data_IF_360662918720
#
_entry.id   IF_360662918720
#
_cell.length_a   1.000
_cell.length_b   1.000
_cell.length_c   1.000
_cell.angle_alpha   90.00
_cell.angle_beta   90.00
_cell.angle_gamma   90.00
#
_symmetry.space_group_name_H-M   'P 1'
#
loop_
_entity.id
_entity.type
_entity.pdbx_description
1 polymer ?
#
# COMPACT_ATOMS: atom_id res chain seq x y z
N UNK A 1 74.21 15.09 -18.41
CA UNK A 1 73.46 14.30 -19.76
C UNK A 1 72.63 13.31 -18.98
N UNK A 2 71.10 13.26 -18.57
CA UNK A 2 70.68 12.21 -18.69
C UNK A 2 70.42 11.09 -17.41
N UNK A 3 69.54 11.22 -16.41
CA UNK A 3 69.21 10.58 -15.67
C UNK A 3 67.92 10.81 -14.91
N UNK A 4 66.60 10.23 -16.15
CA UNK A 4 65.57 10.57 -15.66
C UNK A 4 64.20 9.54 -16.56
N UNK A 5 64.34 8.61 -15.86
CA UNK A 5 62.71 7.75 -16.88
C UNK A 5 62.88 6.46 -15.47
N UNK A 6 62.39 6.57 -14.52
CA UNK A 6 61.84 5.57 -13.57
C UNK A 6 61.10 6.41 -12.62
N UNK A 7 59.95 6.80 -12.90
CA UNK A 7 59.16 7.28 -11.72
C UNK A 7 57.31 7.07 -12.74
N UNK A 8 57.43 6.95 -13.37
CA UNK A 8 56.01 7.12 -14.24
C UNK A 8 55.27 5.47 -14.07
N UNK A 9 55.88 4.55 -13.56
CA UNK A 9 55.00 3.11 -13.86
C UNK A 9 54.23 2.48 -12.69
N UNK A 10 54.76 3.13 -11.26
CA UNK A 10 54.29 3.14 -9.91
C UNK A 10 53.16 3.66 -9.63
N UNK A 11 52.43 4.81 -10.61
CA UNK A 11 50.86 5.76 -10.09
C UNK A 11 50.32 4.69 -11.18
N UNK A 12 50.16 3.97 -12.39
CA UNK A 12 49.30 3.57 -12.58
C UNK A 12 48.81 2.15 -12.03
N UNK A 13 49.66 0.95 -11.43
CA UNK A 13 49.09 0.12 -10.81
C UNK A 13 48.85 0.24 -9.09
N UNK A 14 48.45 1.20 -8.75
CA UNK A 14 47.82 1.90 -7.73
C UNK A 14 46.27 2.14 -7.58
N UNK A 15 46.13 2.94 -9.04
CA UNK A 15 44.93 3.09 -9.41
C UNK A 15 43.87 1.88 -10.09
N UNK A 16 44.42 0.70 -10.33
CA UNK A 16 43.97 -0.61 -10.56
C UNK A 16 43.77 -1.56 -9.43
N UNK A 17 44.07 -0.81 -8.47
CA UNK A 17 43.83 -1.45 -6.97
C UNK A 17 42.68 -0.83 -5.92
N UNK A 18 42.07 -0.04 -6.73
CA UNK A 18 41.09 0.10 -6.15
C UNK A 18 39.99 -0.81 -6.67
N UNK A 19 40.16 -2.04 -6.26
CA UNK A 19 39.24 -3.21 -6.34
C UNK A 19 38.04 -2.32 -6.37
N UNK A 20 37.52 -2.73 -8.11
CA UNK A 20 35.55 -2.90 -8.27
C UNK A 20 35.19 -3.93 -6.98
N UNK A 21 35.23 -3.28 -5.62
CA UNK A 21 33.91 -3.73 -4.70
C UNK A 21 33.09 -3.30 -5.63
N UNK A 22 32.37 -4.62 -6.26
CA UNK A 22 31.13 -4.54 -6.66
C UNK A 22 30.17 -3.92 -5.59
N UNK A 23 29.16 -3.17 -6.06
CA UNK A 23 29.07 -2.96 -4.54
C UNK A 23 27.77 -4.25 -4.25
N UNK A 24 28.32 -4.50 -3.08
CA UNK A 24 27.88 -5.34 -2.14
C UNK A 24 26.40 -6.06 -3.15
N UNK A 25 26.18 -7.52 -3.16
CA UNK A 25 25.37 -7.51 -4.55
C UNK A 25 24.08 -7.29 -3.76
N UNK A 26 23.60 -6.34 -4.44
CA UNK A 26 22.21 -5.67 -4.08
C UNK A 26 21.01 -7.04 -3.74
N UNK A 27 20.77 -6.90 -2.22
CA UNK A 27 20.25 -7.85 -2.21
C UNK A 27 18.88 -7.82 -2.49
N UNK A 28 18.58 -8.71 -3.06
CA UNK A 28 16.96 -8.43 -3.51
C UNK A 28 16.06 -8.56 -2.61
N UNK A 29 15.11 -8.56 -3.24
CA UNK A 29 13.62 -8.64 -1.87
C UNK A 29 13.40 -9.54 -0.93
N UNK A 30 13.19 -9.50 -0.10
CA UNK A 30 13.09 -10.83 0.72
C UNK A 30 12.29 -11.66 0.37
N UNK A 31 11.73 -12.87 -0.09
CA UNK A 31 10.73 -13.70 -0.72
C UNK A 31 10.20 -14.07 1.10
N UNK A 32 8.95 -14.09 0.95
CA UNK A 32 8.12 -14.65 1.83
C UNK A 32 8.69 -16.15 1.80
N UNK A 33 8.55 -16.27 3.39
CA UNK A 33 9.38 -17.59 4.38
C UNK A 33 7.84 -18.29 4.57
N UNK A 34 7.13 -17.10 5.05
CA UNK A 34 5.76 -17.72 5.96
C UNK A 34 4.74 -16.73 5.98
N UNK A 35 3.61 -16.88 6.27
CA UNK A 35 1.97 -16.01 6.26
C UNK A 35 1.96 -16.27 7.48
N UNK A 36 2.02 -14.89 8.29
CA UNK A 36 1.35 -15.15 9.47
C UNK A 36 0.12 -14.10 9.50
N UNK A 37 -1.14 -15.01 9.89
CA UNK A 37 -2.57 -14.74 10.41
C UNK A 37 -2.39 -13.18 11.45
N UNK A 38 -3.32 -12.52 11.02
CA UNK A 38 -2.73 -11.18 12.09
C UNK A 38 -4.35 -11.24 12.87
N UNK A 39 -5.69 -10.86 11.78
CA UNK A 39 -7.20 -11.06 11.93
C UNK A 39 -8.10 -11.51 10.65
N UNK A 40 -9.04 -11.91 11.48
CA UNK A 40 -9.89 -12.54 10.41
C UNK A 40 -11.12 -11.22 10.21
N UNK A 41 -11.42 -10.81 9.36
CA UNK A 41 -12.96 -10.16 8.81
C UNK A 41 -13.90 -10.71 8.33
N UNK A 42 -15.10 -10.52 9.12
CA UNK A 42 -16.14 -11.31 8.53
C UNK A 42 -17.52 -10.56 8.28
N UNK A 43 -17.94 -10.63 6.81
CA UNK A 43 -18.95 -9.67 6.77
C UNK A 43 -20.60 -10.25 6.53
N UNK A 44 -21.45 -10.57 7.05
CA UNK A 44 -22.54 -11.08 6.74
C UNK A 44 -23.16 -9.80 5.60
N UNK A 45 -22.92 -10.82 4.18
CA UNK A 45 -24.06 -9.59 2.73
C UNK A 45 -25.55 -10.10 3.24
N UNK A 46 -25.97 -9.30 4.02
CA UNK A 46 -27.33 -9.41 4.06
C UNK A 46 -27.47 -7.64 4.96
N UNK A 47 -28.79 -6.96 4.75
CA UNK A 47 -29.43 -6.23 5.42
C UNK A 47 -29.15 -6.58 6.83
N UNK A 48 -28.84 -5.38 7.93
CA UNK A 48 -28.39 -6.11 9.15
C UNK A 48 -27.13 -6.90 9.65
N UNK A 49 -26.95 -7.67 8.55
CA UNK A 49 -25.97 -8.85 8.53
C UNK A 49 -24.37 -7.55 9.34
N UNK A 50 -23.89 -8.78 10.04
CA UNK A 50 -22.74 -8.36 11.06
C UNK A 50 -21.45 -7.78 10.15
N UNK A 51 -20.69 -6.76 10.81
CA UNK A 51 -19.36 -6.66 9.95
C UNK A 51 -18.52 -6.59 11.59
N UNK A 52 -17.51 -7.79 11.50
CA UNK A 52 -16.91 -8.27 12.53
C UNK A 52 -15.27 -8.48 12.16
N UNK A 53 -14.79 -8.22 13.47
CA UNK A 53 -13.16 -8.45 13.50
C UNK A 53 -12.65 -9.73 14.61
N UNK A 54 -11.78 -10.54 14.24
CA UNK A 54 -11.65 -11.79 15.71
C UNK A 54 -9.90 -11.82 15.18
N UNK A 55 -9.45 -11.50 16.36
CA UNK A 55 -7.85 -11.43 16.50
C UNK A 55 -7.31 -12.92 16.54
N UNK A 56 -8.60 -14.30 17.16
CA UNK A 56 -7.82 -15.07 17.66
C UNK A 56 -8.22 -16.42 17.10
N UNK A 57 -8.13 -15.90 15.39
CA UNK A 57 -8.38 -17.54 14.77
C UNK A 57 -9.86 -17.45 14.37
N UNK A 58 -10.90 -17.00 14.67
CA UNK A 58 -12.43 -16.53 14.89
C UNK A 58 -13.31 -17.48 15.82
N UNK A 59 -12.18 -17.29 17.04
CA UNK A 59 -12.80 -18.23 18.30
C UNK A 59 -14.10 -17.04 19.09
N UNK A 60 -13.40 -15.74 18.84
CA UNK A 60 -14.41 -14.60 19.41
C UNK A 60 -14.12 -13.66 18.32
N UNK A 61 -15.40 -12.76 17.82
CA UNK A 61 -15.91 -11.71 17.70
C UNK A 61 -16.05 -10.61 18.10
N UNK A 62 -15.55 -9.24 17.61
CA UNK A 62 -15.91 -7.94 17.84
C UNK A 62 -16.69 -7.26 16.63
N UNK A 63 -17.75 -6.76 16.88
CA UNK A 63 -18.86 -5.93 15.97
C UNK A 63 -17.95 -4.61 15.97
N UNK A 64 -18.14 -4.19 14.52
CA UNK A 64 -17.32 -2.98 13.86
C UNK A 64 -18.63 -2.10 13.53
N UNK A 65 -19.56 -2.85 12.90
CA UNK A 65 -20.54 -2.22 12.16
C UNK A 65 -21.65 -3.15 11.70
N UNK A 66 -22.65 -2.57 10.63
CA UNK A 66 -23.44 -3.81 10.21
C UNK A 66 -23.88 -3.33 8.62
N UNK A 67 -23.96 -4.03 7.34
CA UNK A 67 -24.45 -4.23 6.48
C UNK A 67 -25.88 -2.67 6.25
N UNK A 68 -25.80 -1.99 5.62
CA UNK A 68 -26.87 -1.47 5.54
C UNK A 68 -27.96 -1.58 3.83
N UNK A 69 -26.66 -2.06 2.97
CA UNK A 69 -27.47 -3.02 1.65
C UNK A 69 -26.44 -3.79 1.43
N UNK A 70 -26.84 -4.71 1.17
CA UNK A 70 -26.08 -6.36 0.32
C UNK A 70 -25.93 -5.73 -1.06
N UNK A 71 -24.37 -6.37 -1.53
CA UNK A 71 -24.48 -6.49 -2.89
C UNK A 71 -25.00 -8.27 -3.78
N UNK A 72 -25.40 -7.62 -4.82
CA UNK A 72 -26.22 -8.70 -5.69
C UNK A 72 -25.22 -8.99 -6.96
N UNK A 73 -24.41 -8.18 -7.30
CA UNK A 73 -23.67 -8.40 -8.54
C UNK A 73 -22.30 -8.12 -8.25
N UNK A 74 -21.68 -8.09 -9.65
CA UNK A 74 -20.21 -7.83 -9.50
C UNK A 74 -20.20 -6.50 -10.84
N UNK A 75 -18.92 -5.53 -10.53
CA UNK A 75 -18.42 -4.90 -11.62
C UNK A 75 -17.72 -4.88 -12.46
N UNK A 76 -17.34 -4.29 -13.49
CA UNK A 76 -15.86 -3.86 -13.89
C UNK A 76 -15.27 -3.39 -12.86
N UNK A 77 -14.03 -3.52 -12.38
CA UNK A 77 -13.12 -2.60 -11.71
C UNK A 77 -12.03 -2.05 -12.15
N UNK A 78 -11.33 -0.85 -11.55
CA UNK A 78 -10.75 0.26 -11.88
C UNK A 78 -9.17 -0.58 -12.92
N UNK A 79 -8.68 0.21 -13.28
CA UNK A 79 -7.51 -0.62 -14.74
C UNK A 79 -7.20 -1.19 -14.31
N UNK A 80 -5.36 -1.04 -13.12
CA UNK A 80 -5.00 -1.75 -12.40
C UNK A 80 -5.59 -2.53 -11.34
N UNK A 81 -6.68 -3.05 -11.28
CA UNK A 81 -7.42 -4.48 -10.98
C UNK A 81 -6.87 -5.69 -11.74
N UNK A 82 -6.33 -5.49 -12.99
CA UNK A 82 -5.74 -6.42 -13.82
C UNK A 82 -4.95 -7.17 -12.96
N UNK A 83 -3.63 -6.44 -12.41
CA UNK A 83 -2.68 -7.08 -12.27
C UNK A 83 -2.22 -7.58 -10.36
N UNK A 84 -4.03 -7.44 -9.73
CA UNK A 84 -4.50 -8.48 -8.74
C UNK A 84 -4.61 -9.61 -8.84
N UNK A 85 -4.81 -10.32 -8.21
CA UNK A 85 -5.20 -11.80 -7.83
C UNK A 85 -6.77 -12.04 -7.49
N UNK A 86 -7.41 -13.13 -8.62
CA UNK A 86 -8.68 -12.97 -8.23
C UNK A 86 -9.16 -14.13 -6.49
N UNK A 87 -9.80 -13.74 -6.36
CA UNK A 87 -10.42 -14.24 -4.75
C UNK A 87 -9.49 -13.57 -3.70
N UNK A 88 -8.66 -12.49 -3.84
CA UNK A 88 -8.05 -11.77 -3.15
C UNK A 88 -8.74 -9.80 -3.02
N UNK A 89 -8.30 -9.89 -1.84
CA UNK A 89 -8.72 -8.11 -1.36
C UNK A 89 -7.67 -7.20 -2.72
N UNK A 90 -7.72 -6.53 -3.54
CA UNK A 90 -7.38 -5.98 -4.58
C UNK A 90 -7.14 -4.19 -4.51
N UNK A 91 -7.94 -4.07 -3.62
CA UNK A 91 -7.48 -2.90 -3.23
C UNK A 91 -7.90 -2.34 -1.68
N UNK A 92 -7.52 -1.75 -0.89
CA UNK A 92 -7.73 -1.36 0.23
C UNK A 92 -7.68 0.29 1.07
N UNK A 93 -8.16 0.57 0.91
CA UNK A 93 -8.51 2.12 0.93
C UNK A 93 -10.01 2.37 1.99
N UNK A 94 -8.87 4.28 2.98
CA UNK A 94 -10.11 5.06 3.70
C UNK A 94 -11.50 4.77 3.50
N UNK A 95 -11.70 4.79 2.07
CA UNK A 95 -13.39 5.09 1.87
C UNK A 95 -13.43 3.84 0.98
N UNK A 96 -13.03 2.99 0.71
CA UNK A 96 -13.39 1.75 -0.05
C UNK A 96 -12.57 0.34 -0.22
N UNK A 97 -13.02 -1.05 0.45
CA UNK A 97 -12.02 -1.82 -0.46
C UNK A 97 -12.85 -2.76 -1.14
N UNK A 98 -12.04 -3.27 -2.07
CA UNK A 98 -12.47 -3.84 -3.07
C UNK A 98 -11.91 -5.58 -3.07
N UNK A 99 -12.53 -6.89 -3.37
CA UNK A 99 -12.56 -7.72 -3.89
C UNK A 99 -12.40 -7.96 -5.04
N UNK A 100 -11.57 -8.61 -5.60
CA UNK A 100 -11.27 -9.26 -7.00
C UNK A 100 -11.93 -10.73 -6.91
N UNK A 101 -13.32 -10.55 -7.79
CA UNK A 101 -13.84 -12.12 -7.83
C UNK A 101 -13.59 -12.76 -9.31
N UNK A 102 -12.79 -12.06 -9.95
CA UNK A 102 -12.54 -12.93 -11.46
C UNK A 102 -12.01 -11.67 -12.33
N UNK A 103 -11.81 -12.13 -13.58
CA UNK A 103 -11.16 -11.28 -14.44
C UNK A 103 -12.71 -10.58 -15.65
N UNK A 104 -12.80 -9.68 -16.15
CA UNK A 104 -13.36 -9.43 -17.36
C UNK A 104 -12.54 -10.07 -18.69
N UNK A 105 -13.09 -10.23 -20.36
CA UNK A 105 -12.61 -10.27 -21.22
C UNK A 105 -11.30 -9.20 -21.76
N UNK A 106 -11.43 -8.15 -21.20
CA UNK A 106 -10.49 -7.07 -21.09
C UNK A 106 -9.27 -7.06 -20.42
N UNK A 107 -9.12 -8.41 -19.41
CA UNK A 107 -8.39 -8.30 -18.50
C UNK A 107 -8.29 -7.52 -17.35
N UNK A 108 -9.56 -6.72 -17.15
CA UNK A 108 -9.29 -5.53 -15.61
C UNK A 108 -10.33 -6.63 -15.27
N UNK A 109 -9.91 -6.12 -13.77
CA UNK A 109 -10.94 -7.31 -12.49
C UNK A 109 -12.63 -7.09 -13.01
N UNK A 110 -13.08 -7.94 -12.36
CA UNK A 110 -13.99 -8.23 -11.71
C UNK A 110 -14.55 -7.84 -9.98
N UNK A 111 -15.28 -7.09 -9.64
CA UNK A 111 -15.09 -6.59 -8.42
C UNK A 111 -16.57 -6.31 -7.46
N UNK A 112 -16.45 -6.80 -6.42
CA UNK A 112 -17.67 -6.53 -5.67
C UNK A 112 -16.69 -5.48 -4.55
N UNK A 113 -17.29 -4.56 -4.06
CA UNK A 113 -16.79 -3.63 -3.38
C UNK A 113 -17.53 -3.53 -1.77
N UNK A 114 -16.98 -3.10 -0.62
CA UNK A 114 -17.27 -2.78 0.37
C UNK A 114 -17.64 -1.05 0.66
N UNK A 115 -18.38 -0.38 0.79
CA UNK A 115 -18.13 1.05 1.07
C UNK A 115 -18.61 1.29 2.17
N UNK A 116 -18.11 2.76 3.09
CA UNK A 116 -18.48 3.12 3.72
C UNK A 116 -20.21 3.75 4.01
N UNK A 117 -19.98 4.42 5.40
CA UNK A 117 -21.73 4.87 5.07
C UNK A 117 -21.50 5.81 4.35
N UNK A 118 -22.49 6.66 4.10
CA UNK A 118 -22.71 7.86 3.43
C UNK A 118 -22.68 7.83 2.02
N UNK A 119 -22.10 6.65 1.59
CA UNK A 119 -21.53 6.81 0.05
C UNK A 119 -23.30 6.11 -0.40
N UNK A 120 -23.54 6.35 -2.38
CA UNK A 120 -24.28 5.85 -2.66
C UNK A 120 -24.66 4.72 -3.14
N UNK A 121 -25.53 3.24 -2.97
CA UNK A 121 -25.55 2.39 -2.89
C UNK A 121 -25.59 1.68 -4.54
N UNK A 122 -24.95 0.98 -5.12
CA UNK A 122 -24.67 0.30 -6.21
C UNK A 122 -25.02 -1.56 -6.52
N UNK A 123 -25.52 -2.47 -7.07
CA UNK A 123 -25.74 -3.44 -6.91
C UNK A 123 -24.51 -4.33 -6.73
N UNK A 124 -23.16 -4.03 -6.94
CA UNK A 124 -22.11 -4.59 -6.87
C UNK A 124 -21.32 -4.02 -5.15
N UNK A 125 -22.47 -3.82 -4.62
CA UNK A 125 -21.42 -2.94 -3.40
C UNK A 125 -22.30 -3.24 -2.31
N UNK A 126 -21.52 -3.53 -1.12
CA UNK A 126 -21.95 -3.93 0.51
C UNK A 126 -21.67 -2.37 0.48
N UNK A 127 -22.77 -2.02 1.26
CA UNK A 127 -22.68 -0.71 2.04
C UNK A 127 -23.26 -0.83 3.40
N UNK A 128 -22.02 -0.11 4.25
CA UNK A 128 -22.21 -0.73 5.27
C UNK A 128 -22.03 0.73 6.42
N UNK A 129 -22.36 0.39 7.87
CA UNK A 129 -22.66 1.85 8.53
C UNK A 129 -21.43 2.59 9.06
N UNK A 130 -20.34 1.55 8.33
CA UNK A 130 -18.96 1.99 9.50
C UNK A 130 -18.50 3.53 8.45
N UNK A 131 -17.83 4.52 9.48
CA UNK A 131 -17.61 5.83 8.52
C UNK A 131 -15.99 5.67 7.54
N UNK A 132 -16.02 6.63 6.96
CA UNK A 132 -14.68 6.34 6.22
C UNK A 132 -13.49 6.57 7.55
N UNK A 133 -12.40 6.34 6.94
CA UNK A 133 -11.16 6.61 7.81
C UNK A 133 -11.42 5.50 9.43
N UNK A 134 -12.63 4.35 9.02
CA UNK A 134 -12.69 3.73 10.50
C UNK A 134 -12.98 2.31 10.25
N UNK A 135 -12.42 1.14 11.16
CA UNK A 135 -12.42 0.09 10.82
C UNK A 135 -11.92 -0.70 9.98
N UNK A 136 -12.56 -1.14 8.77
CA UNK A 136 -12.17 -1.66 7.83
C UNK A 136 -11.26 -0.64 7.01
N UNK A 137 -11.79 0.43 6.65
CA UNK A 137 -12.18 1.34 5.96
C UNK A 137 -10.80 2.26 6.43
N UNK A 138 -9.49 2.36 6.72
CA UNK A 138 -8.27 2.80 6.79
C UNK A 138 -8.19 2.54 7.87
N UNK A 139 -8.67 2.35 9.30
CA UNK A 139 -8.72 1.90 10.42
C UNK A 139 -7.88 1.17 11.00
N UNK A 140 -8.11 0.06 12.18
CA UNK A 140 -7.27 -0.89 12.67
C UNK A 140 -7.47 -1.88 11.82
N UNK A 141 -8.46 -2.42 11.10
CA UNK A 141 -8.75 -3.52 10.71
C UNK A 141 -8.81 -3.92 9.38
N UNK A 142 -8.16 -2.73 8.35
CA UNK A 142 -7.97 -2.93 7.35
C UNK A 142 -6.84 -4.28 6.60
N UNK A 143 -7.56 -4.37 5.50
CA UNK A 143 -6.79 -5.80 5.15
C UNK A 143 -5.62 -5.01 3.98
N UNK A 144 -5.05 -6.01 3.83
CA UNK A 144 -3.81 -5.75 2.30
C UNK A 144 -4.22 -6.35 1.62
N UNK A 145 -3.40 -5.73 0.30
CA UNK A 145 -3.37 -5.99 -0.93
C UNK A 145 -3.49 -7.20 -1.29
N UNK A 146 -4.29 -8.76 -2.11
CA UNK A 146 -3.62 -9.52 -2.09
C UNK A 146 -4.36 -10.90 -0.88
N UNK A 147 -5.09 -10.29 0.46
CA UNK A 147 -5.16 -10.99 1.57
C UNK A 147 -6.11 -12.26 0.58
N UNK A 148 -6.34 -13.24 1.21
CA UNK A 148 -7.24 -14.03 0.50
C UNK A 148 -8.87 -13.83 0.77
N UNK A 149 -9.69 -13.77 0.12
CA UNK A 149 -10.99 -13.47 0.52
C UNK A 149 -11.66 -15.13 0.40
N UNK A 150 -12.51 -15.28 1.31
CA UNK A 150 -13.44 -16.87 0.99
C UNK A 150 -15.02 -16.26 1.33
N UNK A 151 -15.64 -17.19 0.50
CA UNK A 151 -17.42 -16.75 0.69
C UNK A 151 -17.83 -18.55 1.33
N UNK A 152 -18.55 -18.80 2.23
CA UNK A 152 -19.18 -19.63 3.43
C UNK A 152 -20.62 -19.07 2.42
N UNK A 153 -21.33 -20.42 1.92
CA UNK A 153 -22.64 -20.88 0.90
C UNK A 153 -23.06 -21.96 1.83
N UNK A 154 -24.32 -22.07 2.32
CA UNK A 154 -24.68 -23.78 2.75
C UNK A 154 -24.03 -24.57 3.41
N UNK A 155 -23.06 -24.06 4.06
CA UNK A 155 -21.59 -24.60 4.71
C UNK A 155 -20.55 -24.69 4.31
N UNK A 156 -20.58 -24.58 2.81
CA UNK A 156 -19.43 -24.48 2.26
C UNK A 156 -18.22 -23.28 2.28
N UNK A 157 -17.41 -23.71 2.65
CA UNK A 157 -16.65 -22.14 2.53
C UNK A 157 -15.50 -22.92 1.08
N UNK A 158 -15.54 -21.78 0.70
CA UNK A 158 -14.77 -21.64 -1.13
C UNK A 158 -14.47 -19.92 -1.55
N UNK A 159 -13.47 -20.40 -2.77
CA UNK A 159 -12.51 -19.12 -2.97
C UNK A 159 -13.94 -18.18 -3.58
N UNK A 160 -13.86 -16.55 -3.40
CA UNK A 160 -14.27 -15.50 -4.54
C UNK A 160 -13.73 -15.67 -5.52
N UNK A 161 -13.13 -16.42 -6.13
CA UNK A 161 -12.78 -16.40 -7.40
C UNK A 161 -14.15 -17.03 -8.17
N UNK A 162 -14.55 -16.24 -9.01
CA UNK A 162 -16.02 -16.80 -9.71
C UNK A 162 -17.05 -16.30 -9.08
N UNK A 163 -16.92 -15.77 -7.94
CA UNK A 163 -18.61 -15.84 -6.99
C UNK A 163 -19.23 -14.54 -7.91
N UNK A 164 -20.48 -14.95 -7.45
CA UNK A 164 -21.48 -13.89 -7.73
C UNK A 164 -22.07 -13.31 -6.57
N UNK A 165 -22.30 -12.46 -5.71
CA UNK A 165 -22.89 -12.34 -4.80
C UNK A 165 -24.44 -12.61 -4.60
N UNK A 166 -24.69 -12.86 -3.44
CA UNK A 166 -26.07 -13.60 -2.91
C UNK A 166 -26.12 -12.84 -1.79
N UNK A 167 -27.61 -12.55 -1.59
CA UNK A 167 -27.64 -12.00 -0.08
C UNK A 167 -27.43 -13.35 0.55
N UNK A 168 -27.48 -12.98 1.81
CA UNK A 168 -26.91 -14.04 3.08
C UNK A 168 -25.49 -14.95 3.17
N UNK A 169 -25.00 -14.43 1.50
CA UNK A 169 -23.39 -14.66 1.76
C UNK A 169 -22.89 -14.35 2.74
N UNK A 170 -21.86 -15.23 3.69
CA UNK A 170 -20.86 -14.99 4.73
C UNK A 170 -19.32 -14.52 4.34
N UNK A 171 -18.79 -13.39 4.28
CA UNK A 171 -18.00 -12.83 3.32
C UNK A 171 -16.63 -13.14 4.45
N UNK A 172 -15.52 -13.94 4.54
CA UNK A 172 -14.33 -13.70 5.27
C UNK A 172 -13.41 -13.15 4.81
N UNK A 173 -12.68 -12.30 5.25
CA UNK A 173 -11.15 -12.33 4.31
C UNK A 173 -9.99 -12.41 5.90
N UNK A 174 -9.53 -13.10 5.39
CA UNK A 174 -7.90 -13.72 6.18
C UNK A 174 -6.99 -12.93 6.00
N UNK A 175 -7.05 -12.31 6.71
CA UNK A 175 -5.56 -10.84 6.56
C UNK A 175 -4.33 -11.27 7.79
N UNK A 176 -3.23 -11.46 6.46
CA UNK A 176 -2.28 -12.28 6.98
C UNK A 176 -0.55 -11.45 6.27
N UNK A 177 0.35 -11.37 6.86
CA UNK A 177 1.29 -10.52 6.70
C UNK A 177 2.09 -11.40 6.05
N UNK A 178 3.20 -11.81 4.88
CA UNK A 178 4.24 -12.29 5.12
C UNK A 178 5.44 -12.02 6.37
N UNK A 179 6.31 -12.94 6.12
CA UNK A 179 7.65 -13.07 6.80
C UNK A 179 8.59 -13.32 6.24
N UNK A 180 9.76 -12.66 5.76
CA UNK A 180 10.25 -11.38 7.00
C UNK A 180 9.80 -10.50 6.36
N UNK A 181 9.08 -8.95 7.16
CA UNK A 181 8.37 -8.13 6.95
C UNK A 181 9.41 -6.75 7.50
N UNK A 182 9.38 -6.03 6.20
CA UNK A 182 10.20 -4.85 6.73
C UNK A 182 9.82 -3.96 8.10
N UNK A 183 10.60 -3.47 8.34
CA UNK A 183 10.47 -2.35 9.56
C UNK A 183 10.33 -0.82 8.86
N UNK A 184 11.00 -0.36 7.51
CA UNK A 184 10.55 0.94 6.70
C UNK A 184 10.92 0.39 5.52
N UNK A 185 10.03 1.31 4.93
CA UNK A 185 10.42 1.41 2.84
C UNK A 185 10.66 2.94 3.05
N UNK A 186 12.28 3.35 2.30
CA UNK A 186 12.79 4.43 2.57
C UNK A 186 13.01 4.42 0.93
N UNK A 187 12.68 5.91 0.30
CA UNK A 187 12.39 6.22 -0.95
C UNK A 187 13.32 7.48 -1.09
N UNK A 188 14.41 7.23 -1.85
CA UNK A 188 14.88 8.44 -2.45
C UNK A 188 14.27 9.28 -3.85
N UNK A 189 14.27 10.57 -3.04
CA UNK A 189 13.25 11.32 -3.86
C UNK A 189 13.79 12.14 -4.76
N UNK A 190 14.95 11.53 -5.71
CA UNK A 190 15.38 11.93 -6.92
C UNK A 190 15.20 11.19 -8.02
N UNK A 191 15.53 11.27 -9.40
CA UNK A 191 15.71 10.11 -10.36
C UNK A 191 16.86 9.57 -10.44
N UNK A 192 16.83 8.13 -10.57
CA UNK A 192 17.67 7.43 -10.14
C UNK A 192 17.60 6.83 -8.51
N UNK A 193 17.44 7.80 -7.50
CA UNK A 193 17.10 7.15 -6.30
C UNK A 193 16.77 5.88 -6.08
N UNK A 194 17.37 5.51 -5.10
CA UNK A 194 17.04 4.00 -4.22
C UNK A 194 16.04 3.72 -3.88
N UNK A 195 15.17 2.60 -4.02
CA UNK A 195 14.25 2.39 -2.86
C UNK A 195 14.55 1.33 -2.14
N UNK A 196 14.27 1.26 -0.89
CA UNK A 196 15.04 0.54 0.48
C UNK A 196 14.21 -0.24 1.23
N UNK A 197 14.22 -1.39 1.55
CA UNK A 197 13.54 -1.91 2.56
C UNK A 197 14.49 -1.87 3.78
N UNK A 198 14.50 -2.12 4.64
CA UNK A 198 14.95 -2.49 6.02
C UNK A 198 14.45 -3.40 7.09
N UNK A 199 14.95 -4.47 7.32
CA UNK A 199 14.13 -5.35 8.41
C UNK A 199 14.81 -5.22 10.09
N UNK A 200 14.03 -6.38 10.52
CA UNK A 200 14.56 -6.22 11.99
C UNK A 200 15.92 -6.89 12.74
N UNK A 201 16.35 -7.41 11.81
CA UNK A 201 17.37 -8.26 11.67
C UNK A 201 18.43 -7.30 11.59
N UNK A 202 18.24 -6.22 10.30
CA UNK A 202 18.99 -4.94 10.25
C UNK A 202 19.59 -5.48 8.58
N UNK A 203 18.99 -6.11 8.04
CA UNK A 203 19.32 -6.21 6.93
C UNK A 203 18.30 -5.74 5.75
N UNK A 204 18.93 -5.26 4.94
CA UNK A 204 18.30 -4.47 3.98
C UNK A 204 18.12 -4.97 2.25
N UNK A 205 17.14 -4.40 1.95
CA UNK A 205 16.63 -5.14 0.41
C UNK A 205 16.47 -3.93 -0.24
N UNK A 206 17.17 -4.04 -1.42
CA UNK A 206 16.65 -2.97 -2.73
C UNK A 206 15.36 -3.11 -3.50
N UNK A 207 14.53 -2.61 -3.79
CA UNK A 207 12.83 -2.70 -4.36
C UNK A 207 12.47 -2.15 -5.56
N UNK A 208 13.79 -1.55 -5.63
CA UNK A 208 13.40 -0.73 -7.20
C UNK A 208 14.30 0.91 -7.03
N UNK A 209 13.79 1.76 -8.51
CA UNK A 209 14.25 3.03 -8.12
C UNK A 209 13.12 4.48 -8.34
N UNK A 210 13.56 5.20 -8.41
CA UNK A 210 12.43 6.36 -8.38
C UNK A 210 12.62 6.96 -9.99
N UNK A 211 11.92 6.23 -10.75
CA UNK A 211 12.14 6.66 -12.01
C UNK A 211 11.49 8.36 -12.67
N UNK A 212 10.96 8.94 -11.78
CA UNK A 212 10.44 10.20 -11.35
C UNK A 212 9.97 10.68 -10.11
N UNK A 213 10.57 11.64 -9.34
CA UNK A 213 10.52 12.06 -8.13
C UNK A 213 8.74 12.92 -8.12
N UNK A 214 8.70 13.24 -6.67
CA UNK A 214 7.41 13.43 -6.61
C UNK A 214 7.87 15.00 -5.86
N UNK A 215 7.34 16.04 -6.41
CA UNK A 215 7.66 17.61 -6.26
C UNK A 215 6.42 18.25 -5.85
N UNK A 216 5.12 17.58 -6.04
CA UNK A 216 3.92 18.43 -5.50
C UNK A 216 2.55 17.64 -4.71
N UNK A 217 1.64 18.13 -4.28
CA UNK A 217 0.85 17.70 -3.61
C UNK A 217 -0.72 17.90 -4.62
N UNK A 218 -1.65 17.21 -4.46
CA UNK A 218 -2.62 16.84 -5.14
C UNK A 218 -3.98 16.48 -4.64
N UNK A 219 -5.11 16.86 -4.93
CA UNK A 219 -6.83 16.25 -4.36
C UNK A 219 -7.10 14.64 -4.93
N UNK A 220 -6.66 14.48 -3.85
CA UNK A 220 -6.98 12.83 -3.78
C UNK A 220 -7.81 12.56 -3.30
N UNK A 221 -9.25 12.10 -3.86
CA UNK A 221 -10.53 11.70 -2.74
C UNK A 221 -9.68 10.42 -1.66
N UNK A 222 -10.77 10.72 -0.82
CA UNK A 222 -10.40 9.36 0.55
C UNK A 222 -9.15 10.09 1.33
N UNK A 223 -8.17 10.99 0.70
CA UNK A 223 -7.72 11.52 1.94
C UNK A 223 -7.94 12.52 3.26
N UNK A 224 -9.19 12.88 2.74
CA UNK A 224 -10.35 13.73 4.11
C UNK A 224 -10.25 12.87 5.00
N UNK A 225 -10.48 11.43 4.76
CA UNK A 225 -10.14 10.46 6.01
C UNK A 225 -9.59 10.20 6.80
N UNK A 226 -8.13 10.39 6.47
CA UNK A 226 -6.72 9.85 6.96
C UNK A 226 -6.04 11.46 7.43
N UNK A 227 -5.11 11.08 8.18
CA UNK A 227 -4.29 12.73 8.79
C UNK A 227 -2.89 12.79 7.95
N UNK A 228 -2.25 14.18 8.32
CA UNK A 228 -0.81 13.52 7.50
C UNK A 228 -0.07 12.76 8.15
N UNK A 229 0.58 12.24 7.07
CA UNK A 229 2.19 11.52 6.67
C UNK A 229 0.73 10.02 6.87
N UNK A 230 -0.37 9.49 6.21
CA UNK A 230 -0.98 8.26 6.67
C UNK A 230 -0.84 7.64 4.59
N UNK A 231 -0.66 6.52 5.37
CA UNK A 231 -1.66 5.69 3.69
C UNK A 231 -2.95 6.04 3.89
N UNK A 232 -3.59 6.56 2.89
CA UNK A 232 -4.92 6.14 2.63
C UNK A 232 -5.13 5.29 1.50
N UNK A 233 -4.78 4.68 0.79
CA UNK A 233 -4.88 3.39 -0.12
C UNK A 233 -3.58 2.74 -0.58
N UNK A 234 -3.43 1.56 -0.78
CA UNK A 234 -2.75 0.94 -1.63
C UNK A 234 -3.71 -0.28 -2.78
N UNK A 235 -3.50 -0.35 -3.73
CA UNK A 235 -3.67 -1.37 -5.04
C UNK A 235 -2.47 -1.82 -5.61
N UNK A 236 -2.76 -2.43 -6.59
CA UNK A 236 -1.64 -2.75 -7.45
C UNK A 236 -0.84 -2.05 -8.29
N UNK A 237 -1.33 -0.74 -8.14
CA UNK A 237 -0.84 0.42 -9.09
C UNK A 237 -0.79 1.65 -8.26
N UNK A 238 -1.44 1.77 -6.78
CA UNK A 238 -0.98 2.97 -6.18
C UNK A 238 -0.54 2.41 -4.30
N UNK A 239 0.31 3.42 -4.03
CA UNK A 239 0.45 3.60 -2.81
C UNK A 239 -0.31 5.16 -2.61
N UNK A 240 -1.29 5.46 -1.98
CA UNK A 240 -1.74 6.77 -1.88
C UNK A 240 -1.38 7.36 -0.54
N UNK A 241 -0.80 8.48 -0.29
CA UNK A 241 -0.45 9.45 0.78
C UNK A 241 -1.39 10.45 1.16
N UNK A 242 -1.56 10.88 2.20
CA UNK A 242 -2.31 12.05 2.60
C UNK A 242 -1.31 12.96 3.25
N UNK A 243 -1.25 14.75 2.82
CA UNK A 243 -0.65 15.21 3.44
C UNK A 243 -1.00 16.66 4.14
N UNK A 244 -2.55 15.74 4.18
CA UNK A 244 -3.28 17.36 4.90
C UNK A 244 -4.05 16.24 6.13
N UNK A 245 -4.63 17.46 6.69
CA UNK A 245 -5.19 17.16 8.10
C UNK A 245 -6.85 16.44 7.44
N UNK A 246 -6.90 15.76 8.81
CA UNK A 246 -8.56 15.04 8.76
C UNK A 246 -9.65 15.98 8.31
N UNK A 247 -10.70 15.89 7.12
CA UNK A 247 -11.81 16.66 6.88
C UNK A 247 -10.89 17.35 5.73
N UNK A 248 -10.08 17.62 5.30
CA UNK A 248 -9.21 18.21 4.10
C UNK A 248 -8.80 17.38 3.05
N UNK A 249 -8.64 17.72 1.84
CA UNK A 249 -8.30 16.47 0.41
C UNK A 249 -6.92 17.04 0.52
N UNK A 250 -5.53 16.15 0.65
CA UNK A 250 -4.64 16.68 -0.25
C UNK A 250 -3.47 15.34 -0.04
N UNK A 251 -2.86 15.05 -0.95
CA UNK A 251 -1.78 14.33 -1.16
C UNK A 251 -0.93 13.83 -2.38
N UNK A 252 -0.38 12.56 -1.96
CA UNK A 252 0.62 12.30 -3.51
C UNK A 252 0.37 11.02 -3.56
N UNK A 253 0.93 10.34 -5.20
CA UNK A 253 0.96 9.08 -4.67
C UNK A 253 1.83 8.44 -5.33
N UNK A 254 2.35 7.10 -4.90
CA UNK A 254 3.81 6.34 -5.26
C UNK A 254 3.02 5.39 -6.21
N UNK A 255 3.24 5.16 -7.54
CA UNK A 255 2.91 4.44 -8.50
C UNK A 255 3.73 3.74 -9.42
N UNK A 256 4.00 2.62 -9.97
CA UNK A 256 5.01 1.64 -10.71
C UNK A 256 4.84 2.39 -12.27
N UNK A 257 5.82 1.88 -12.99
CA UNK A 257 6.03 2.70 -14.37
C UNK A 257 4.96 2.40 -15.29
N UNK A 258 4.29 1.21 -15.35
CA UNK A 258 3.52 0.81 -16.18
C UNK A 258 2.17 1.25 -16.20
N UNK A 259 1.89 1.29 -14.69
CA UNK A 259 0.29 2.29 -14.35
C UNK A 259 0.85 3.55 -15.12
N UNK A 260 1.82 4.18 -14.49
CA UNK A 260 2.15 5.86 -14.89
C UNK A 260 1.85 5.74 -16.55
N UNK A 261 2.50 4.86 -17.61
CA UNK A 261 1.67 5.10 -18.66
C UNK A 261 0.25 4.80 -19.15
N UNK A 262 -0.83 3.76 -18.04
CA UNK A 262 -1.75 3.84 -18.52
C UNK A 262 -2.89 5.16 -18.58
N UNK A 263 -4.10 4.67 -19.92
CA UNK A 263 -4.75 5.96 -20.36
C UNK A 263 -5.21 6.62 -19.37
N UNK A 264 -5.77 6.27 -18.36
CA UNK A 264 -6.20 7.10 -17.31
C UNK A 264 -5.14 8.13 -16.45
N UNK A 265 -4.01 7.92 -16.43
CA UNK A 265 -3.24 8.55 -15.90
C UNK A 265 -2.30 9.43 -16.75
N UNK A 266 -3.01 9.80 -17.75
CA UNK A 266 -2.23 10.77 -18.79
C UNK A 266 -2.11 12.00 -18.37
N UNK A 267 -2.41 12.70 -17.13
CA UNK A 267 -2.44 13.43 -16.43
C UNK A 267 -1.19 13.55 -15.23
N UNK A 268 -1.04 11.98 -14.66
CA UNK A 268 0.12 11.61 -13.87
C UNK A 268 1.39 11.99 -15.04
N UNK A 269 1.50 11.69 -15.65
CA UNK A 269 2.39 11.80 -16.74
C UNK A 269 3.36 13.04 -16.99
N UNK A 270 2.07 13.91 -16.81
CA UNK A 270 2.51 15.44 -17.03
C UNK A 270 2.72 16.11 -15.43
N UNK A 271 2.35 15.56 -14.32
CA UNK A 271 1.90 16.41 -13.05
C UNK A 271 2.98 16.13 -11.64
N UNK A 272 3.11 16.63 -11.28
CA UNK A 272 4.30 16.71 -10.07
C UNK A 272 3.72 15.80 -8.91
N UNK A 273 2.66 15.18 -9.19
CA UNK A 273 1.82 14.76 -7.58
C UNK A 273 2.27 13.21 -7.34
N UNK A 274 2.80 12.87 -8.08
CA UNK A 274 2.96 11.25 -8.59
C UNK A 274 4.56 10.96 -8.59
N UNK A 275 4.98 9.92 -7.28
CA UNK A 275 6.36 9.74 -7.67
C UNK A 275 6.26 8.05 -8.79
N UNK A 276 6.84 8.25 -9.36
CA UNK A 276 7.07 6.89 -10.47
C UNK A 276 8.36 6.18 -10.02
N UNK A 277 7.84 4.48 -9.58
CA UNK A 277 8.89 3.78 -9.36
C UNK A 277 9.05 2.98 -10.31
N UNK A 278 10.35 2.48 -10.31
CA UNK A 278 10.46 0.88 -11.89
C UNK A 278 11.59 -0.13 -11.01
N UNK A 279 11.83 -0.92 -11.65
CA UNK A 279 12.30 -2.07 -11.02
C UNK A 279 14.05 -1.77 -11.21
N UNK A 280 15.04 -2.20 -10.58
CA UNK A 280 16.60 -1.89 -10.66
C UNK A 280 16.99 -2.00 -11.61
N UNK A 281 16.47 -2.92 -12.77
CA UNK A 281 17.43 -3.14 -13.83
C UNK A 281 16.05 -2.62 -15.10
N UNK A 282 16.45 -1.80 -15.87
CA UNK A 282 15.10 -1.37 -16.56
C UNK A 282 14.54 -1.92 -17.28
N UNK A 283 15.72 -3.01 -17.55
CA UNK A 283 14.71 -4.25 -18.59
C UNK A 283 14.06 -5.15 -17.80
N UNK A 284 14.06 -5.46 -16.84
CA UNK A 284 13.18 -6.01 -15.28
C UNK A 284 11.40 -5.63 -16.03
N UNK A 285 10.59 -6.24 -15.33
CA UNK A 285 8.81 -5.83 -15.03
C UNK A 285 8.87 -5.19 -13.98
N UNK A 286 7.94 -4.42 -14.51
CA UNK A 286 7.69 -3.24 -13.38
C UNK A 286 6.71 -3.54 -12.11
N UNK A 287 6.78 -3.17 -10.90
CA UNK A 287 6.21 -3.84 -9.77
C UNK A 287 4.76 -3.50 -9.37
N UNK A 288 4.39 -3.62 -10.50
CA UNK A 288 2.34 -3.32 -10.60
C UNK A 288 2.30 -4.94 -9.99
N UNK A 289 1.21 -4.63 -8.69
CA UNK A 289 0.95 -6.18 -8.24
C UNK A 289 1.86 -6.62 -7.36
N UNK A 290 3.08 -6.30 -7.39
CA UNK A 290 4.26 -7.09 -6.86
C UNK A 290 4.55 -6.47 -5.21
N UNK A 291 4.83 -7.44 -4.78
CA UNK A 291 5.48 -7.37 -3.06
C UNK A 291 7.22 -6.28 -3.43
N UNK A 292 6.98 -5.38 -2.07
CA UNK A 292 6.13 -5.28 -1.10
C UNK A 292 5.57 -3.85 -1.58
N UNK A 293 5.44 -3.06 -2.39
CA UNK A 293 5.04 -2.04 -2.65
C UNK A 293 3.71 -2.21 -3.05
N UNK A 294 3.10 -3.03 -4.01
CA UNK A 294 1.90 -2.77 -4.50
C UNK A 294 0.85 -4.34 -4.28
N UNK A 295 1.22 -5.11 -3.07
CA UNK A 295 0.68 -6.39 -2.64
C UNK A 295 1.01 -6.75 -1.25
N UNK A 296 0.44 -7.19 -0.41
CA UNK A 296 0.87 -7.93 0.59
C UNK A 296 1.28 -7.06 2.15
N UNK A 297 1.73 -5.82 1.43
CA UNK A 297 2.39 -5.39 2.71
C UNK A 297 2.49 -4.36 3.41
N UNK A 298 1.53 -3.22 2.43
CA UNK A 298 1.52 -1.93 3.01
C UNK A 298 -0.65 -2.18 2.86
N UNK A 299 -1.03 -1.36 4.30
CA UNK A 299 -2.26 -0.60 4.30
C UNK A 299 -2.67 0.38 4.67
N UNK A 300 -4.05 1.08 4.54
CA UNK A 300 -4.39 2.29 5.21
C UNK A 300 -4.27 1.92 6.47
N UNK A 301 -3.64 1.97 7.67
CA UNK A 301 -4.15 1.51 9.04
C UNK A 301 -3.67 2.32 10.37
N UNK A 302 -4.67 3.35 10.52
CA UNK A 302 -4.77 4.54 11.28
C UNK A 302 -6.33 5.03 11.88
N UNK A 303 -6.22 4.42 13.25
CA UNK A 303 -6.79 5.27 14.00
C UNK A 303 -6.92 6.47 14.96
N UNK A 304 -7.66 7.65 14.94
CA UNK A 304 -7.41 8.87 15.72
C UNK A 304 -7.55 8.58 17.16
N UNK A 305 -8.13 7.33 17.73
CA UNK A 305 -8.31 7.23 19.06
C UNK A 305 -7.19 6.46 19.82
N UNK A 306 -6.49 5.59 18.83
CA UNK A 306 -5.68 4.77 19.19
C UNK A 306 -4.59 5.29 21.05
N UNK A 307 -3.96 6.84 20.43
CA UNK A 307 -3.55 7.22 21.71
C UNK A 307 -4.43 7.24 22.58
N UNK A 308 -5.61 7.15 22.93
CA UNK A 308 -6.57 6.99 24.51
C UNK A 308 -6.94 5.68 24.42
N UNK A 309 -6.40 4.53 23.76
CA UNK A 309 -6.47 3.64 24.08
C UNK A 309 -5.36 2.64 25.55
N UNK A 310 -5.95 1.75 26.12
CA UNK A 310 -5.42 1.14 27.41
C UNK A 310 -3.75 0.71 26.51
N UNK A 311 -4.17 0.00 25.31
CA UNK A 311 -3.52 -0.40 24.94
C UNK A 311 -2.36 0.00 23.64
N UNK A 312 -2.53 1.87 24.17
CA UNK A 312 -2.13 2.92 23.22
C UNK A 312 -0.58 2.28 22.26
N UNK A 313 0.13 1.81 23.32
CA UNK A 313 1.68 1.75 22.57
C UNK A 313 1.55 0.05 21.65
N UNK A 314 0.81 -0.55 21.92
CA UNK A 314 0.77 -2.00 20.46
C UNK A 314 0.14 -1.36 19.67
N UNK A 315 -0.97 -0.22 19.79
CA UNK A 315 -2.18 0.26 18.89
C UNK A 315 -1.30 1.16 17.85
N UNK A 316 -0.46 2.16 18.15
CA UNK A 316 0.29 3.09 17.58
C UNK A 316 1.72 1.99 17.07
N UNK A 317 2.13 1.53 17.45
CA UNK A 317 3.09 0.52 17.33
C UNK A 317 2.57 -0.46 15.65
N UNK A 318 1.53 -0.64 15.55
CA UNK A 318 0.52 -1.27 14.75
C UNK A 318 0.28 -0.49 14.09
N UNK A 319 0.64 0.94 13.48
CA UNK A 319 0.13 1.76 12.49
C UNK A 319 1.16 1.99 11.41
N UNK A 320 0.79 2.10 10.48
CA UNK A 320 1.17 2.86 8.98
C UNK A 320 2.02 4.46 9.07
N UNK A 321 2.97 4.49 9.23
CA UNK A 321 3.20 6.16 9.31
C UNK A 321 4.72 6.65 8.28
N UNK A 322 3.88 7.65 7.63
CA UNK A 322 4.57 8.33 6.06
C UNK A 322 5.40 9.42 6.73
N UNK A 323 6.75 9.40 6.64
CA UNK A 323 7.76 10.40 6.75
C UNK A 323 8.08 11.08 6.04
N UNK A 324 8.84 12.09 6.06
CA UNK A 324 9.84 12.94 5.20
C UNK A 324 11.41 13.24 5.77
N UNK A 325 12.26 14.07 4.59
CA UNK A 325 13.04 14.95 5.27
C UNK A 325 13.51 15.86 4.19
N UNK A 326 13.34 17.33 4.48
CA UNK A 326 13.57 18.25 3.60
C UNK A 326 14.53 19.21 3.57
N UNK A 327 15.63 18.98 2.88
CA UNK A 327 16.69 19.24 2.73
C UNK A 327 17.94 18.69 3.41
N UNK A 328 17.80 17.30 2.95
CA UNK A 328 18.45 16.21 4.47
C UNK A 328 18.25 16.78 5.63
N UNK A 329 17.49 17.40 5.96
CA UNK A 329 17.15 17.15 7.54
C UNK A 329 16.61 16.24 8.42
N UNK A 330 16.15 15.98 9.87
CA UNK A 330 16.17 15.06 10.52
C UNK A 330 14.35 14.64 9.69
N UNK A 331 14.32 13.26 9.99
CA UNK A 331 12.51 12.52 9.61
C UNK A 331 11.67 13.30 10.44
N UNK A 332 10.66 13.89 9.97
CA UNK A 332 9.35 15.08 10.30
C UNK A 332 8.41 13.96 9.56
N UNK A 333 7.08 14.37 9.91
CA UNK A 333 5.50 14.87 9.31
C UNK A 333 5.91 15.70 8.17
N UNK A 334 4.85 15.73 7.28
CA UNK A 334 4.61 16.42 6.21
C UNK A 334 4.31 18.14 7.01
N UNK A 335 4.77 19.27 6.58
CA UNK A 335 4.08 20.17 6.89
C UNK A 335 2.24 19.76 6.27
N UNK A 336 1.44 20.54 6.93
CA UNK A 336 -0.28 20.54 6.22
C UNK A 336 0.06 20.97 4.68
N UNK A 337 -0.60 20.13 3.89
CA UNK A 337 -0.66 20.15 2.46
C UNK A 337 -1.64 19.88 1.96
N UNK A 338 -2.69 21.06 1.40
CA UNK A 338 -3.84 20.95 1.05
C UNK A 338 -4.00 21.34 0.00
N UNK A 339 -5.27 20.75 -0.54
CA UNK A 339 -5.50 21.01 -2.62
C UNK A 339 -4.32 20.35 -3.38
N UNK A 340 -4.02 21.28 -4.01
CA UNK A 340 -3.16 21.03 -5.27
C UNK A 340 -1.90 22.04 -5.43
N UNK A 341 -0.63 21.62 -5.26
CA UNK A 341 0.56 22.85 -5.44
C UNK A 341 1.14 21.90 -6.09
N UNK A 342 1.82 21.83 -6.81
CA UNK A 342 3.05 21.76 -7.98
C UNK A 342 4.46 21.90 -7.40
N UNK A 343 4.55 22.57 -6.17
CA UNK A 343 5.97 22.45 -5.70
C UNK A 343 6.16 22.85 -4.22
N UNK A 344 4.72 21.71 -3.77
CA UNK A 344 5.09 21.68 -2.24
C UNK A 344 6.22 20.94 -1.50
N UNK A 345 6.61 19.89 -2.37
CA UNK A 345 7.59 18.62 -2.02
C UNK A 345 8.78 18.96 -2.97
N UNK A 346 8.81 20.12 -3.52
CA UNK A 346 10.78 20.52 -3.97
C UNK A 346 11.73 20.42 -3.30
N UNK A 347 11.71 20.34 -2.13
CA UNK A 347 12.68 20.33 -0.77
C UNK A 347 12.76 18.82 0.02
N UNK A 348 11.90 17.78 -0.12
CA UNK A 348 11.69 17.12 -0.11
C UNK A 348 12.20 15.76 -0.35
N UNK A 349 13.38 15.42 -0.23
CA UNK A 349 14.90 14.83 -0.36
C UNK A 349 14.71 12.86 -0.06
N UNK A 350 13.90 12.74 1.00
CA UNK A 350 13.86 11.43 1.26
C UNK A 350 12.49 11.29 1.75
N UNK A 351 11.58 10.23 1.37
CA UNK A 351 10.42 9.77 1.54
C UNK A 351 10.63 8.62 2.53
N UNK A 352 9.84 7.59 3.64
CA UNK A 352 9.61 6.90 4.08
C UNK A 352 8.16 6.03 5.01
N UNK A 353 8.27 4.86 4.46
CA UNK A 353 7.10 4.21 5.23
C UNK A 353 7.52 3.58 6.02
N UNK A 354 7.30 4.14 7.23
CA UNK A 354 7.38 2.88 8.77
C UNK A 354 6.28 2.07 8.77
N UNK A 355 6.67 0.69 8.82
CA UNK A 355 6.23 -0.48 8.87
C UNK A 355 5.49 -0.56 10.49
N UNK A 356 4.29 -1.29 10.43
CA UNK A 356 3.88 -1.30 11.79
C UNK A 356 4.88 -2.91 12.50
N UNK A 357 4.72 -2.60 13.44
CA UNK A 357 5.31 -3.26 14.91
C UNK A 357 4.53 -4.46 15.29
N UNK A 358 4.33 -5.43 14.65
CA UNK A 358 3.38 -6.67 15.02
C UNK A 358 3.93 -7.10 16.37
N UNK A 359 2.98 -6.83 17.34
CA UNK A 359 2.98 -7.77 18.79
C UNK A 359 2.61 -9.47 18.60
N UNK A 360 3.64 -10.71 18.85
CA UNK A 360 3.38 -11.81 19.20
C UNK A 360 2.09 -12.23 20.00
#
# INVERSE_FOLDING_TARGET
>A
MRRTHIAWILVIALAAAVARARPPAAAQPLAPTAWVEVYRLRLGNAAGGAVEASEDGGQSWRLLGRVLRPAVASAVGFNASRWGTPGTVVASGANAVHVKVGDTAQGRGRIVTLWPAGSGWAPHVVLTDIPGGRAIFGGRYSAFVGNPVLVERAGAVVSTNGWTPAVGDRVTIVVQRPEPYPREIEFENRFGGLVRGRYGDGSEALLGVVLRPVAGVGRFEGTQYVGIGRVRANHPGVIDVSTSPVGQVGGFQIIPRDHAHSPELVGAILGTQWMVVGPLNPLDPSPQGTAPLFSAFIAPRYEPEDLSDEEWQRRVSERFLVMVRIDEGPWGLFPPLVGKDNAALLRVTHIKILMPLWHR
#
